data_IF_728847560713
#
_entry.id   IF_728847560713
#
_cell.length_a   1.000
_cell.length_b   1.000
_cell.length_c   1.000
_cell.angle_alpha   90.00
_cell.angle_beta   90.00
_cell.angle_gamma   90.00
#
_symmetry.space_group_name_H-M   'P 1'
#
loop_
_entity.id
_entity.type
_entity.pdbx_description
1 polymer ?
#
# COMPACT_ATOMS: atom_id res chain seq x y z
N UNK A 1 -3.68 1.53 14.57
CA UNK A 1 -3.22 1.80 13.32
C UNK A 1 -1.22 1.73 13.56
N UNK A 2 -0.53 0.31 13.37
CA UNK A 2 0.44 0.16 13.26
C UNK A 2 1.12 0.05 11.91
N UNK A 3 2.63 0.33 11.89
CA UNK A 3 3.55 0.31 10.82
C UNK A 3 5.03 0.13 11.35
N UNK A 4 5.29 -1.28 10.54
CA UNK A 4 6.22 -1.58 10.88
C UNK A 4 7.15 -1.85 9.31
N UNK A 5 8.15 -1.03 9.95
CA UNK A 5 8.94 -0.12 8.04
C UNK A 5 10.39 -0.06 8.51
N UNK A 6 11.04 -0.95 7.43
CA UNK A 6 12.53 -0.52 7.73
C UNK A 6 13.16 0.81 6.96
N UNK A 7 12.58 0.99 6.01
CA UNK A 7 12.95 2.10 5.21
C UNK A 7 12.07 3.54 5.57
N UNK A 8 12.37 4.99 5.18
CA UNK A 8 11.43 5.58 5.34
C UNK A 8 10.37 5.72 3.68
N UNK A 9 10.93 5.64 3.01
CA UNK A 9 10.38 5.52 1.47
C UNK A 9 9.09 4.40 1.55
N UNK A 10 9.08 3.20 2.60
CA UNK A 10 8.53 1.77 2.40
C UNK A 10 7.34 2.68 3.72
N UNK A 11 7.81 3.41 4.74
CA UNK A 11 7.45 4.55 5.52
C UNK A 11 6.30 5.05 5.21
N UNK A 12 6.68 5.95 4.29
CA UNK A 12 5.56 6.90 3.62
C UNK A 12 4.54 6.40 2.46
N UNK A 13 4.97 5.05 1.94
CA UNK A 13 4.00 4.39 1.19
C UNK A 13 2.83 3.62 2.00
N UNK A 14 3.58 3.07 2.90
CA UNK A 14 2.89 2.55 3.91
C UNK A 14 1.99 3.43 4.85
N UNK A 15 2.55 4.21 4.95
CA UNK A 15 1.32 5.50 5.21
C UNK A 15 -0.14 6.25 4.42
N UNK A 16 0.74 7.05 3.11
CA UNK A 16 -0.04 6.41 1.94
C UNK A 16 -1.46 5.28 1.32
N UNK A 17 -1.25 4.45 1.69
CA UNK A 17 -2.20 3.14 1.42
C UNK A 17 -3.21 3.08 3.29
N UNK A 18 -2.03 3.43 4.05
CA UNK A 18 -3.01 3.37 5.46
C UNK A 18 -4.37 4.83 5.19
N UNK A 19 -3.49 5.55 4.98
CA UNK A 19 -5.38 6.29 4.68
C UNK A 19 -6.39 5.93 4.10
N UNK A 20 -6.31 5.08 3.21
CA UNK A 20 -7.98 4.70 3.03
C UNK A 20 -8.38 3.53 3.76
N UNK A 21 -7.71 3.30 4.99
CA UNK A 21 -8.38 2.58 5.97
C UNK A 21 -8.90 3.31 7.08
N UNK A 22 -7.93 4.59 7.01
CA UNK A 22 -8.39 5.16 8.39
C UNK A 22 -9.52 6.56 7.76
N UNK A 23 -9.73 6.53 6.69
CA UNK A 23 -10.48 7.67 5.84
C UNK A 23 -11.89 6.67 6.13
N UNK A 24 -12.07 5.14 6.09
CA UNK A 24 -12.98 4.64 6.56
C UNK A 24 -13.37 3.95 8.29
N UNK A 25 -12.65 4.37 8.82
CA UNK A 25 -12.26 4.05 10.17
C UNK A 25 -12.45 2.24 10.52
N UNK A 26 -11.86 1.56 9.78
CA UNK A 26 -11.33 0.24 9.53
C UNK A 26 -9.80 -0.37 9.79
N UNK A 27 -9.96 -0.76 11.19
CA UNK A 27 -8.74 -1.40 11.96
C UNK A 27 -7.77 -1.95 10.70
N UNK A 28 -6.90 -1.79 10.44
CA UNK A 28 -5.57 -2.45 10.15
C UNK A 28 -4.21 -2.44 10.33
N UNK A 29 -3.47 -3.06 9.95
CA UNK A 29 -1.93 -3.09 10.41
C UNK A 29 -1.07 -3.20 9.34
N UNK A 30 0.23 -2.87 8.85
CA UNK A 30 0.89 -2.37 7.74
C UNK A 30 1.90 -3.48 8.10
N UNK A 31 2.87 -4.74 7.74
CA UNK A 31 3.81 -5.17 7.97
C UNK A 31 4.88 -5.35 6.36
N UNK A 32 6.24 -4.93 6.57
CA UNK A 32 6.86 -4.85 5.77
C UNK A 32 7.53 -5.93 5.56
N UNK A 33 7.82 -6.94 4.94
CA UNK A 33 8.20 -8.26 4.54
C UNK A 33 9.71 -7.97 4.23
N UNK A 34 10.48 -8.96 4.72
CA UNK A 34 11.63 -9.20 4.05
C UNK A 34 12.30 -9.46 2.34
N UNK A 35 11.37 -9.54 1.47
CA UNK A 35 10.87 -9.56 0.15
C UNK A 35 10.67 -8.42 -0.09
N UNK A 36 10.56 -7.24 0.25
CA UNK A 36 10.24 -5.70 -0.29
C UNK A 36 9.07 -5.49 -0.80
N UNK A 37 8.02 -6.23 -0.03
CA UNK A 37 6.59 -6.33 0.34
C UNK A 37 6.09 -5.90 1.23
N UNK A 38 4.70 -4.68 1.43
CA UNK A 38 3.98 -4.96 2.55
C UNK A 38 2.24 -5.72 2.52
N UNK A 39 2.55 -6.26 3.54
CA UNK A 39 1.67 -6.90 4.08
C UNK A 39 0.58 -6.15 4.67
N UNK A 40 -0.73 -5.83 3.88
CA UNK A 40 -1.83 -4.87 5.18
C UNK A 40 -3.06 -6.20 5.34
N UNK A 41 -2.87 -6.28 7.03
CA UNK A 41 -4.27 -7.05 7.23
C UNK A 41 -4.92 -6.41 7.78
N UNK A 42 -6.22 -6.48 7.48
CA UNK A 42 -7.63 -5.58 8.13
C UNK A 42 -8.72 -6.45 8.02
N UNK A 43 -10.04 -6.08 9.04
CA UNK A 43 -11.29 -6.63 8.74
C UNK A 43 -12.52 -6.02 7.90
N UNK A 44 -13.07 -7.06 6.96
CA UNK A 44 -13.58 -6.27 6.12
C UNK A 44 -14.73 -7.83 5.84
N UNK A 45 -16.15 -6.67 6.83
CA UNK A 45 -17.47 -7.48 6.79
C UNK A 45 -17.42 -8.50 7.64
N UNK A 46 -16.60 -8.46 9.16
CA UNK A 46 -16.50 -9.29 9.78
C UNK A 46 -15.63 -10.45 9.61
N UNK A 47 -14.47 -10.39 8.87
CA UNK A 47 -13.96 -11.57 8.26
C UNK A 47 -12.58 -10.82 7.92
N UNK A 48 -11.44 -11.46 8.40
CA UNK A 48 -9.61 -11.23 8.38
C UNK A 48 -9.96 -11.28 6.91
N UNK A 49 -9.01 -9.57 6.21
CA UNK A 49 -8.56 -10.25 5.12
C UNK A 49 -6.97 -9.44 5.22
N UNK A 50 -6.25 -10.13 4.15
CA UNK A 50 -4.98 -9.48 3.65
C UNK A 50 -4.58 -9.34 1.92
N UNK A 51 -4.33 -7.96 1.95
CA UNK A 51 -3.56 -7.36 0.99
C UNK A 51 -2.26 -7.44 0.72
N UNK A 52 -1.77 -8.14 0.23
CA UNK A 52 0.08 -7.61 -0.49
C UNK A 52 0.32 -6.92 -1.56
N UNK A 53 1.07 -6.15 -1.18
CA UNK A 53 1.29 -4.86 -2.03
C UNK A 53 2.96 -5.19 -2.36
N UNK A 54 3.67 -5.64 -3.61
CA UNK A 54 4.52 -5.48 -4.50
C UNK A 54 5.38 -4.88 -5.15
N UNK A 55 6.51 -4.10 -5.41
CA UNK A 55 6.94 -3.31 -5.92
C UNK A 55 7.99 -3.75 -6.68
N UNK A 56 8.22 -3.31 -7.84
CA UNK A 56 9.53 -3.52 -8.64
C UNK A 56 10.60 -3.02 -8.02
N UNK A 57 11.81 -4.05 -8.01
CA UNK A 57 12.44 -2.91 -7.80
C UNK A 57 13.48 -1.75 -8.30
N UNK A 58 12.74 -1.22 -9.61
CA UNK A 58 13.36 -0.30 -10.30
C UNK A 58 12.08 0.64 -9.82
N UNK A 59 11.03 0.47 -9.78
CA UNK A 59 9.85 1.34 -9.10
C UNK A 59 10.57 1.91 -8.01
N UNK A 60 10.47 1.11 -7.06
CA UNK A 60 10.80 1.58 -5.55
C UNK A 60 11.99 2.24 -5.24
N UNK A 61 13.26 2.17 -6.32
CA UNK A 61 14.18 3.10 -6.87
C UNK A 61 14.09 4.53 -6.99
N UNK A 62 13.21 4.44 -8.38
CA UNK A 62 12.65 5.98 -9.10
C UNK A 62 12.21 6.85 -8.03
N UNK A 63 11.45 5.79 -7.08
CA UNK A 63 10.58 6.72 -6.16
C UNK A 63 12.04 7.44 -4.82
N UNK A 64 12.64 6.29 -4.36
CA UNK A 64 13.55 7.11 -3.24
C UNK A 64 14.67 8.13 -4.35
N UNK A 65 14.59 8.06 -5.28
CA UNK A 65 15.22 9.12 -6.00
C UNK A 65 14.46 10.26 -6.68
N UNK A 66 13.49 10.62 -6.37
CA UNK A 66 12.32 11.42 -7.12
C UNK A 66 12.57 12.48 -5.98
N UNK A 67 12.36 14.00 -6.63
CA UNK A 67 12.17 14.97 -5.65
C UNK A 67 10.63 15.28 -4.84
N UNK A 68 10.53 16.13 -3.89
CA UNK A 68 9.17 16.11 -3.08
C UNK A 68 8.23 16.30 -3.83
N UNK A 69 8.29 16.96 -4.88
CA UNK A 69 6.99 17.07 -5.93
C UNK A 69 7.07 15.70 -6.55
N UNK A 70 7.49 15.03 -6.84
CA UNK A 70 7.67 14.26 -8.21
C UNK A 70 7.19 12.95 -7.20
N UNK A 71 7.67 12.75 -5.92
CA UNK A 71 7.18 12.10 -5.02
C UNK A 71 5.81 11.98 -4.62
N UNK A 72 5.53 13.39 -4.56
CA UNK A 72 3.82 13.61 -4.01
C UNK A 72 2.93 12.89 -5.02
N UNK A 73 3.33 13.67 -6.46
CA UNK A 73 2.35 13.27 -7.42
C UNK A 73 2.09 11.53 -7.58
N UNK A 74 3.79 10.56 -7.09
CA UNK A 74 3.52 9.46 -7.25
C UNK A 74 2.58 8.68 -6.45
N UNK A 75 3.08 9.44 -4.78
CA UNK A 75 2.16 9.32 -3.54
C UNK A 75 0.51 8.92 -4.06
N UNK A 76 0.50 10.32 -4.52
CA UNK A 76 -0.71 10.37 -5.00
C UNK A 76 -1.75 9.18 -5.74
N UNK A 77 -1.30 9.23 -7.16
CA UNK A 77 -1.34 8.03 -7.87
C UNK A 77 -1.62 6.30 -7.40
N UNK A 78 -0.53 6.26 -6.20
CA UNK A 78 -0.38 5.07 -5.83
C UNK A 78 -1.53 4.77 -5.17
N UNK A 79 -2.42 6.05 -3.94
CA UNK A 79 -3.37 6.06 -3.47
C UNK A 79 -4.54 5.92 -3.99
N UNK A 80 -4.69 7.01 -5.36
CA UNK A 80 -6.12 6.79 -5.89
C UNK A 80 -6.21 5.13 -6.52
N UNK A 81 -4.80 4.40 -7.18
CA UNK A 81 -4.99 2.87 -7.62
C UNK A 81 -5.43 1.91 -6.56
N UNK A 82 -4.60 2.02 -5.51
CA UNK A 82 -5.02 1.17 -4.23
C UNK A 82 -6.37 1.46 -3.89
N UNK A 83 -7.56 2.86 -4.02
CA UNK A 83 -8.57 2.80 -3.45
C UNK A 83 -9.43 1.91 -4.67
N UNK A 84 -8.98 2.37 -5.75
CA UNK A 84 -10.02 1.74 -6.85
C UNK A 84 -9.94 0.41 -6.86
N UNK A 85 -8.73 -0.61 -6.42
CA UNK A 85 -8.59 -1.68 -6.37
C UNK A 85 -9.39 -2.03 -5.05
N UNK A 86 -8.58 -1.47 -3.94
CA UNK A 86 -9.95 -2.18 -3.23
C UNK A 86 -11.41 -1.83 -3.14
N UNK A 87 -12.00 -1.12 -4.22
CA UNK A 87 -13.37 -0.26 -4.43
C UNK A 87 -13.79 -1.32 -5.15
N UNK A 88 -13.12 -2.05 -6.07
CA UNK A 88 -13.42 -3.12 -7.20
C UNK A 88 -13.76 -4.86 -6.80
N UNK A 89 -13.10 -4.91 -5.60
CA UNK A 89 -12.99 -6.58 -4.63
C UNK A 89 -13.86 -6.90 -4.12
N UNK A 90 -14.61 -7.92 -4.57
CA UNK A 90 -15.32 -8.97 -3.79
C UNK A 90 -14.08 -9.72 -3.09
N UNK A 91 -14.19 -11.00 -2.42
CA UNK A 91 -13.98 -11.51 -1.32
C UNK A 91 -12.28 -12.43 -2.32
N UNK A 92 -12.22 -12.77 -3.50
CA UNK A 92 -10.89 -12.89 -4.50
C UNK A 92 -10.33 -12.05 -4.38
N UNK A 93 -10.55 -10.59 -4.51
CA UNK A 93 -9.48 -9.38 -4.60
C UNK A 93 -8.95 -9.20 -3.38
N UNK A 94 -9.45 -9.59 -2.29
CA UNK A 94 -8.62 -9.65 -1.14
C UNK A 94 -7.80 -10.63 -1.08
N UNK A 95 -7.58 -11.53 -1.75
CA UNK A 95 -6.08 -12.11 -2.29
C UNK A 95 -5.24 -11.59 -3.19
N UNK A 96 -5.43 -10.50 -3.57
CA UNK A 96 -5.29 -9.75 -4.82
C UNK A 96 -3.48 -9.17 -4.35
N UNK A 97 -2.73 -9.35 -5.30
CA UNK A 97 -1.60 -8.66 -5.67
C UNK A 97 -1.33 -7.49 -6.15
N UNK A 98 -1.60 -6.17 -5.37
CA UNK A 98 -0.92 -5.54 -6.18
C UNK A 98 0.58 -4.76 -6.78
N UNK A 99 0.73 -4.72 -7.77
CA UNK A 99 2.28 -4.56 -8.41
C UNK A 99 2.15 -2.78 -9.15
N UNK A 100 2.79 -1.70 -8.48
CA UNK A 100 3.37 -1.03 -8.63
C UNK A 100 4.09 -1.22 -9.87
N UNK A 101 3.93 -0.95 -11.02
CA UNK A 101 4.74 -0.68 -12.09
C UNK A 101 5.17 0.43 -12.29
N UNK A 102 6.36 0.84 -12.95
CA UNK A 102 7.27 2.39 -12.97
C UNK A 102 6.21 3.25 -13.16
N UNK A 103 6.09 4.57 -12.16
CA UNK A 103 5.11 5.88 -12.38
C UNK A 103 5.71 6.95 -12.74
#
# INVERSE_FOLDING_TARGET
MSIQSQSDSWREIAATLGHYFESRSIPFHIEERANGTLHIGFESAGHPATVTVSFDESAYRDLASFDDEAKRVALSRIESEFARLMNRGGPSALAGEFRIHRV
#
